data_IF_121106090842
#
_entry.id   IF_121106090842
#
_cell.length_a   1.000
_cell.length_b   1.000
_cell.length_c   1.000
_cell.angle_alpha   90.00
_cell.angle_beta   90.00
_cell.angle_gamma   90.00
#
_symmetry.space_group_name_H-M   'P 1'
#
loop_
_entity.id
_entity.type
_entity.pdbx_description
1 polymer ?
#
# COMPACT_ATOMS: atom_id res chain seq x y z
N UNK A 1 -32.33 -11.09 23.41
CA UNK A 1 -31.29 -11.61 23.58
C UNK A 1 -31.38 -12.80 22.49
N UNK A 2 -29.89 -12.93 21.36
CA UNK A 2 -29.11 -11.80 21.21
C UNK A 2 -29.79 -10.49 20.53
N UNK A 3 -28.74 -9.46 20.08
CA UNK A 3 -27.38 -9.07 20.41
C UNK A 3 -26.73 -9.94 19.41
N UNK A 4 -26.43 -9.64 18.13
CA UNK A 4 -24.64 -9.47 17.48
C UNK A 4 -24.95 -8.49 16.23
N UNK A 5 -23.63 -7.89 16.16
CA UNK A 5 -22.83 -7.62 15.03
C UNK A 5 -23.86 -6.41 14.02
N UNK A 6 -23.82 -5.31 14.21
CA UNK A 6 -24.24 -3.82 13.14
C UNK A 6 -22.55 -4.66 12.39
N UNK A 7 -22.58 -5.22 10.80
CA UNK A 7 -21.07 -5.14 10.69
C UNK A 7 -21.37 -4.17 9.47
N UNK A 8 -21.01 -3.48 9.53
CA UNK A 8 -20.54 -1.45 8.78
C UNK A 8 -19.91 -2.51 7.69
N UNK A 9 -19.88 -3.49 6.74
CA UNK A 9 -19.15 -3.51 5.81
C UNK A 9 -19.94 -4.26 4.74
N UNK A 10 -20.93 -4.03 4.16
CA UNK A 10 -21.53 -4.30 2.97
C UNK A 10 -22.70 -3.24 2.26
N UNK A 11 -22.08 -2.36 1.36
CA UNK A 11 -22.69 -1.58 0.02
C UNK A 11 -22.54 -2.61 -1.02
N UNK A 12 -23.56 -3.57 -1.25
CA UNK A 12 -23.87 -4.45 -2.19
C UNK A 12 -24.23 -3.88 -3.59
N UNK A 13 -23.22 -3.98 -4.62
CA UNK A 13 -23.62 -3.77 -6.16
C UNK A 13 -25.23 -3.07 -6.74
N UNK A 14 -24.75 -2.28 -6.88
CA UNK A 14 -26.03 -1.61 -8.11
C UNK A 14 -25.11 -0.99 -9.55
N UNK A 15 -25.77 -0.94 -10.49
CA UNK A 15 -25.60 -0.61 -11.74
C UNK A 15 -24.48 0.33 -12.22
N UNK A 16 -24.03 -0.35 -13.03
CA UNK A 16 -23.90 0.55 -14.45
C UNK A 16 -22.22 1.49 -14.50
N UNK A 17 -21.59 1.34 -13.53
CA UNK A 17 -20.71 2.90 -13.68
C UNK A 17 -19.30 2.33 -12.96
N UNK A 18 -18.32 2.78 -13.49
CA UNK A 18 -17.26 2.33 -12.87
C UNK A 18 -16.88 3.52 -12.15
N UNK A 19 -17.12 3.31 -10.79
CA UNK A 19 -16.79 4.18 -9.64
C UNK A 19 -15.68 3.21 -9.13
N UNK A 20 -14.78 3.96 -9.48
CA UNK A 20 -13.13 3.51 -8.96
C UNK A 20 -13.36 3.42 -7.68
N UNK A 21 -13.73 3.17 -6.68
CA UNK A 21 -13.45 2.88 -5.33
C UNK A 21 -12.14 2.79 -5.33
N UNK A 22 -11.68 3.82 -4.86
CA UNK A 22 -9.88 3.92 -4.66
C UNK A 22 -10.07 3.50 -3.23
N UNK A 23 -9.59 1.72 -3.25
CA UNK A 23 -8.96 1.80 -2.34
C UNK A 23 -7.79 1.36 -1.76
N UNK A 24 -7.43 1.68 -0.70
CA UNK A 24 -6.09 1.67 -0.12
C UNK A 24 -5.69 0.81 -0.16
N UNK A 25 -3.57 0.71 -0.57
CA UNK A 25 -2.91 -0.73 -0.97
C UNK A 25 -2.83 -1.87 -0.44
N UNK A 26 -3.76 -1.53 1.10
CA UNK A 26 -3.79 -2.79 1.81
C UNK A 26 -4.51 -3.81 1.84
N UNK A 27 -5.74 -3.40 0.89
CA UNK A 27 -7.17 -4.24 0.57
C UNK A 27 -6.34 -5.26 -0.67
N UNK A 28 -6.75 -6.75 -0.61
CA UNK A 28 -6.08 -7.66 -1.28
C UNK A 28 -7.00 -7.70 -2.79
N UNK A 29 -6.78 -7.49 -4.27
CA UNK A 29 -7.22 -7.49 -5.23
C UNK A 29 -7.64 -9.23 -5.60
N UNK A 30 -6.31 -9.86 -5.56
CA UNK A 30 -6.32 -11.37 -5.87
C UNK A 30 -6.91 -12.44 -4.81
N UNK A 31 -6.69 -13.60 -5.66
CA UNK A 31 -7.46 -14.23 -4.57
C UNK A 31 -6.16 -14.93 -3.65
N UNK A 32 -4.93 -14.78 -4.50
CA UNK A 32 -3.89 -15.21 -3.51
C UNK A 32 -3.55 -14.25 -2.02
N UNK A 33 -3.68 -12.66 -2.75
CA UNK A 33 -3.49 -11.97 -1.61
C UNK A 33 -5.03 -12.21 -0.54
N UNK A 34 -6.02 -12.62 -0.99
CA UNK A 34 -6.88 -12.83 0.10
C UNK A 34 -6.87 -14.25 0.89
N UNK A 35 -6.08 -14.89 0.78
CA UNK A 35 -5.69 -16.58 1.06
C UNK A 35 -4.87 -15.86 2.23
N UNK A 36 -3.86 -14.58 2.41
CA UNK A 36 -2.90 -13.92 3.30
C UNK A 36 -3.15 -12.32 4.16
N UNK A 37 -4.38 -12.17 3.76
CA UNK A 37 -5.26 -10.68 3.77
C UNK A 37 -4.51 -10.14 4.89
N UNK A 38 -4.45 -11.19 6.10
CA UNK A 38 -3.79 -10.12 7.63
C UNK A 38 -2.49 -10.02 7.44
N UNK A 39 -1.78 -11.12 6.47
CA UNK A 39 0.06 -10.98 6.84
C UNK A 39 -0.36 -9.81 5.60
N UNK A 40 -0.74 -9.58 4.81
CA UNK A 40 -0.94 -8.80 3.41
C UNK A 40 -0.81 -7.26 4.04
N UNK A 41 -2.04 -7.06 4.51
CA UNK A 41 -2.27 -5.87 5.42
C UNK A 41 -1.13 -5.50 6.21
N UNK A 42 -0.32 -6.32 6.92
CA UNK A 42 0.35 -6.03 8.39
C UNK A 42 1.57 -6.05 7.91
N UNK A 43 2.16 -6.29 6.46
CA UNK A 43 3.02 -6.02 5.60
C UNK A 43 3.32 -4.53 5.16
N UNK A 44 2.04 -4.03 4.12
CA UNK A 44 2.35 -2.96 3.70
C UNK A 44 1.94 -2.00 5.00
N UNK A 45 1.22 -2.25 6.00
CA UNK A 45 0.87 -1.04 7.10
C UNK A 45 2.54 -1.13 7.84
N UNK A 46 3.67 -2.12 8.27
CA UNK A 46 4.95 -2.06 8.55
C UNK A 46 5.54 -1.30 7.52
N UNK A 47 5.22 -1.13 6.19
CA UNK A 47 5.78 0.23 5.56
C UNK A 47 5.69 1.47 6.24
N UNK A 48 4.22 1.67 6.82
CA UNK A 48 4.50 2.92 7.38
C UNK A 48 5.16 3.06 8.64
N UNK A 49 5.35 2.03 9.28
CA UNK A 49 6.27 2.48 10.54
C UNK A 49 7.70 3.21 10.05
N UNK A 50 8.31 2.72 9.15
CA UNK A 50 9.71 3.16 8.48
C UNK A 50 9.79 4.59 8.07
N UNK A 51 9.55 5.43 8.54
CA UNK A 51 10.16 6.84 7.94
C UNK A 51 11.14 6.47 6.28
N UNK A 52 12.25 5.62 6.32
CA UNK A 52 12.98 5.21 5.64
C UNK A 52 12.28 5.22 4.11
N UNK A 53 11.04 4.26 3.98
CA UNK A 53 10.68 3.68 2.94
C UNK A 53 10.17 4.54 2.12
N UNK A 54 9.93 5.83 2.83
CA UNK A 54 9.33 6.89 1.93
C UNK A 54 10.56 7.76 1.16
N UNK A 55 11.49 7.85 1.88
CA UNK A 55 12.74 8.79 1.18
C UNK A 55 13.83 7.93 -0.16
N UNK A 56 13.44 6.50 0.13
CA UNK A 56 14.20 5.66 -0.52
C UNK A 56 13.28 4.49 -1.31
N UNK A 57 13.44 5.10 -2.78
CA UNK A 57 12.50 3.62 -3.27
C UNK A 57 12.76 2.16 -3.32
N UNK A 58 12.02 1.15 -3.38
CA UNK A 58 12.24 -0.03 -3.29
C UNK A 58 13.33 -0.40 -4.39
N UNK A 59 14.01 -1.45 -4.72
CA UNK A 59 14.61 -2.18 -5.51
C UNK A 59 13.96 -2.06 -6.84
N UNK A 60 12.83 -2.80 -6.89
CA UNK A 60 11.38 -3.13 -7.93
C UNK A 60 11.07 -1.72 -8.48
N UNK A 61 11.24 -0.73 -7.84
CA UNK A 61 11.49 0.84 -8.46
C UNK A 61 11.86 0.62 -10.46
N UNK A 62 12.51 -0.07 -10.51
CA UNK A 62 12.73 -0.02 -11.82
C UNK A 62 12.26 -1.39 -13.03
N UNK A 63 12.08 -2.29 -12.07
CA UNK A 63 10.99 -3.54 -13.04
C UNK A 63 10.02 -3.16 -13.63
N UNK A 64 9.97 -3.68 -14.98
CA UNK A 64 9.15 -3.04 -16.14
C UNK A 64 7.71 -3.08 -15.79
N UNK A 65 7.01 -3.74 -14.94
CA UNK A 65 5.94 -4.28 -14.56
C UNK A 65 5.50 -3.08 -13.73
N UNK A 66 6.39 -2.10 -13.17
CA UNK A 66 6.34 -1.25 -12.62
C UNK A 66 6.07 0.04 -12.81
N UNK A 67 4.68 0.66 -13.05
CA UNK A 67 4.62 1.90 -13.43
C UNK A 67 3.78 2.71 -12.58
N UNK A 68 4.09 4.04 -12.50
CA UNK A 68 3.61 5.19 -11.60
C UNK A 68 3.46 6.63 -12.20
N UNK A 69 2.67 6.97 -12.23
CA UNK A 69 2.53 8.33 -13.25
C UNK A 69 1.37 9.04 -12.00
N UNK A 70 2.08 10.13 -11.67
CA UNK A 70 1.12 11.03 -10.73
C UNK A 70 -0.67 11.22 -10.63
N UNK A 71 -0.60 11.14 -11.74
CA UNK A 71 -2.21 11.85 -12.25
C UNK A 71 -3.39 10.85 -11.86
N UNK A 72 -2.77 9.17 -12.37
CA UNK A 72 -3.72 8.82 -12.22
C UNK A 72 -3.43 7.98 -10.34
N UNK A 73 -2.19 8.12 -10.01
CA UNK A 73 -2.25 7.35 -8.69
C UNK A 73 -2.33 8.27 -7.20
N UNK A 74 -2.48 9.77 -7.65
CA UNK A 74 -3.06 10.29 -6.97
C UNK A 74 -4.32 10.31 -6.08
N UNK A 75 -5.29 9.58 -6.94
CA UNK A 75 -6.35 9.40 -5.84
C UNK A 75 -6.24 8.09 -4.98
N UNK A 76 -5.09 6.98 -5.18
CA UNK A 76 -4.90 5.62 -4.25
C UNK A 76 -4.57 6.18 -3.31
N UNK A 77 -3.44 7.18 -3.64
CA UNK A 77 -2.51 8.06 -2.43
C UNK A 77 -3.17 8.62 -1.59
N UNK A 78 -4.54 9.76 -2.11
CA UNK A 78 -5.37 10.24 -1.02
C UNK A 78 -5.97 9.04 -0.46
N UNK A 79 -6.56 8.09 -0.39
CA UNK A 79 -7.24 7.11 -0.24
C UNK A 79 -6.25 6.41 0.86
N UNK A 80 -4.93 5.77 0.60
CA UNK A 80 -3.99 5.78 2.03
C UNK A 80 -4.03 6.58 3.00
N UNK A 81 -3.37 7.92 2.48
CA UNK A 81 -3.17 8.86 3.19
C UNK A 81 -4.46 8.97 4.48
N UNK A 82 -5.90 9.23 3.82
CA UNK A 82 -7.35 9.38 4.85
C UNK A 82 -7.37 7.89 5.65
N UNK A 83 -6.77 7.09 5.47
CA UNK A 83 -6.72 5.72 5.96
C UNK A 83 -5.74 5.35 6.71
N UNK A 84 -4.72 6.13 7.09
CA UNK A 84 -3.61 5.28 7.83
C UNK A 84 -3.12 6.81 8.59
N UNK A 85 -3.00 7.35 9.71
CA UNK A 85 -2.80 8.23 10.21
C UNK A 85 -1.04 8.60 10.87
N UNK A 86 -0.17 7.64 10.13
CA UNK A 86 0.96 7.60 10.31
C UNK A 86 1.88 8.47 8.77
N UNK A 87 0.77 8.30 7.33
CA UNK A 87 1.11 8.64 6.43
C UNK A 87 0.73 10.39 6.54
N UNK A 88 -0.42 10.80 7.43
CA UNK A 88 -0.51 11.92 7.76
C UNK A 88 0.56 12.69 8.95
N UNK A 89 1.25 12.22 9.83
CA UNK A 89 2.19 12.71 10.25
C UNK A 89 3.87 12.38 9.90
N UNK A 90 4.06 11.57 8.45
CA UNK A 90 4.87 11.46 7.72
C UNK A 90 5.18 13.00 6.90
N UNK A 91 3.98 12.56 5.97
CA UNK A 91 3.63 13.21 4.51
C UNK A 91 4.08 14.94 5.02
N UNK A 92 3.88 15.52 6.35
CA UNK A 92 4.21 17.47 6.23
C UNK A 92 5.30 17.20 7.25
N UNK A 93 6.12 16.26 7.25
CA UNK A 93 7.36 16.44 7.83
C UNK A 93 8.94 16.11 7.04
N UNK A 94 8.09 15.14 5.94
CA UNK A 94 9.28 14.76 4.66
C UNK A 94 9.09 15.50 4.25
N UNK A 95 7.83 15.81 3.04
CA UNK A 95 7.23 16.78 2.11
C UNK A 95 7.22 18.55 2.48
N UNK A 96 7.49 19.46 2.00
CA UNK A 96 8.47 19.03 0.90
C UNK A 96 10.07 19.04 1.08
N UNK A 97 10.12 19.27 2.89
CA UNK A 97 11.18 19.19 3.52
C UNK A 97 12.71 18.28 2.73
N UNK A 98 12.13 17.17 2.32
CA UNK A 98 13.36 16.10 2.02
C UNK A 98 13.19 15.99 0.77
N UNK A 99 11.78 15.43 -0.09
CA UNK A 99 11.43 15.15 -0.95
C UNK A 99 9.86 15.92 -1.57
N UNK A 100 10.11 15.40 -3.13
CA UNK A 100 8.68 16.14 -3.34
C UNK A 100 7.64 15.31 -3.03
N UNK A 101 6.06 15.33 -2.85
CA UNK A 101 4.70 14.83 -2.61
C UNK A 101 4.72 13.68 -3.99
N UNK A 102 5.19 14.36 -4.97
CA UNK A 102 5.42 12.73 -6.26
C UNK A 102 6.49 11.57 -5.84
N UNK A 103 7.92 12.00 -5.24
CA UNK A 103 8.40 11.38 -5.13
C UNK A 103 8.39 10.11 -3.73
N UNK A 104 7.73 10.81 -2.52
CA UNK A 104 7.09 10.31 -1.77
C UNK A 104 6.25 9.07 -2.02
N UNK A 105 4.88 9.40 -2.84
CA UNK A 105 4.16 8.82 -3.56
C UNK A 105 4.88 7.35 -4.45
N UNK A 106 5.96 7.93 -5.64
CA UNK A 106 6.41 6.81 -5.96
C UNK A 106 7.17 5.70 -5.44
N UNK A 107 7.74 6.30 -4.16
CA UNK A 107 8.80 5.66 -3.53
C UNK A 107 7.78 4.59 -2.52
N UNK A 108 6.40 5.22 -1.93
CA UNK A 108 5.78 4.55 -1.29
C UNK A 108 5.37 3.16 -2.27
N UNK A 109 4.69 3.74 -3.51
CA UNK A 109 3.87 2.75 -4.03
C UNK A 109 4.78 1.42 -4.59
N UNK A 110 6.71 1.96 -4.56
CA UNK A 110 7.46 0.86 -5.63
C UNK A 110 7.54 -0.43 -4.02
N UNK A 111 7.55 0.00 -2.94
CA UNK A 111 7.61 -1.14 -1.73
C UNK A 111 5.88 -1.31 -1.65
N UNK A 112 4.83 -0.74 -1.88
CA UNK A 112 3.85 -1.67 -2.05
C UNK A 112 3.63 -2.98 -2.89
N UNK A 113 4.26 -2.51 -4.02
CA UNK A 113 4.38 -3.22 -5.49
C UNK A 113 5.25 -4.14 -5.27
N UNK A 114 6.36 -4.13 -4.44
CA UNK A 114 7.19 -5.45 -3.98
C UNK A 114 6.33 -6.12 -2.93
N UNK A 115 5.91 -5.62 -2.14
CA UNK A 115 4.85 -6.57 -0.93
C UNK A 115 4.04 -7.37 -1.68
N UNK A 116 3.25 -6.88 -2.87
CA UNK A 116 2.31 -7.52 -3.50
C UNK A 116 2.70 -8.42 -4.04
N UNK A 117 3.76 -8.60 -5.20
CA UNK A 117 4.88 -9.53 -5.60
C UNK A 117 5.39 -10.88 -4.82
N UNK A 118 5.53 -10.44 -3.60
CA UNK A 118 6.00 -11.36 -2.44
C UNK A 118 4.65 -12.44 -2.22
N UNK A 119 3.36 -11.98 -2.59
CA UNK A 119 1.89 -12.68 -2.04
C UNK A 119 1.70 -13.32 -3.36
N UNK A 120 1.67 -12.67 -4.62
CA UNK A 120 1.57 -12.78 -5.77
C UNK A 120 2.24 -14.25 -6.37
N UNK A 121 3.45 -14.47 -6.15
CA UNK A 121 4.26 -15.67 -6.54
C UNK A 121 4.73 -16.06 -5.38
N UNK A 122 3.90 -17.81 -5.43
CA UNK A 122 4.41 -18.35 -4.32
C UNK A 122 5.43 -19.15 -3.74
N UNK A 123 6.95 -18.51 -4.40
CA UNK A 123 7.63 -18.79 -3.92
C UNK A 123 9.35 -18.09 -4.04
N UNK A 124 9.57 -16.95 -3.43
CA UNK A 124 10.97 -16.44 -2.91
C UNK A 124 11.03 -16.06 -1.57
N UNK A 125 11.54 -16.88 -0.57
CA UNK A 125 12.01 -16.17 0.76
C UNK A 125 13.06 -14.76 0.29
N UNK A 126 12.22 -13.50 0.42
CA UNK A 126 12.81 -12.31 0.65
C UNK A 126 14.47 -12.78 1.70
N UNK A 127 15.36 -12.78 0.99
CA UNK A 127 16.79 -13.34 1.89
C UNK A 127 16.79 -11.64 2.57
N UNK A 128 17.08 -11.75 3.91
CA UNK A 128 16.95 -10.73 4.95
C UNK A 128 18.22 -10.96 4.90
N UNK A 129 19.37 -9.79 4.07
CA UNK A 129 20.31 -9.18 3.97
C UNK A 129 20.71 -7.95 4.94
N UNK A 130 20.51 -8.24 6.29
CA UNK A 130 21.16 -7.66 6.87
C UNK A 130 22.37 -7.74 7.72
N UNK A 131 23.37 -7.44 7.19
CA UNK A 131 24.94 -7.72 7.57
C UNK A 131 25.21 -6.73 8.31
N UNK A 132 26.30 -7.22 9.42
CA UNK A 132 26.53 -6.67 11.07
C UNK A 132 26.13 -7.77 12.03
N UNK A 133 27.00 -7.95 13.34
CA UNK A 133 28.47 -8.13 12.96
C UNK A 133 28.76 -9.56 13.23
#
# INVERSE_FOLDING_TARGET
KPTSGVCACAVLAAMGQTQTVFLPPWVPSTDAEKQHENDFRDAIMKLSAKAGNFVTPHELHTHPEFSFDWVDHRPFAEAAYRADHRLFRLLPRLVPKRISEEEFWRNYFSHVFAVKRQFEAPSVPTVRNGVAE
#
